data_IF_852777032334
#
_entry.id   IF_852777032334
#
_cell.length_a   1.000
_cell.length_b   1.000
_cell.length_c   1.000
_cell.angle_alpha   90.00
_cell.angle_beta   90.00
_cell.angle_gamma   90.00
#
_symmetry.space_group_name_H-M   'P 1'
#
loop_
_entity.id
_entity.type
_entity.pdbx_description
1 polymer ?
#
# COMPACT_ATOMS: atom_id res chain seq x y z
N UNK A 1 8.11 -19.88 0.20
CA UNK A 1 7.09 -19.27 0.66
C UNK A 1 6.65 -17.97 -0.50
N UNK A 2 5.60 -18.38 -1.40
CA UNK A 2 5.47 -16.90 -2.68
C UNK A 2 5.39 -15.90 -2.02
N UNK A 3 5.92 -14.58 -2.14
CA UNK A 3 5.56 -13.27 -1.26
C UNK A 3 4.40 -13.16 -1.92
N UNK A 4 3.12 -12.91 -1.64
CA UNK A 4 1.97 -12.35 -2.30
C UNK A 4 2.52 -10.70 -1.83
N UNK A 5 2.47 -10.03 -3.20
CA UNK A 5 2.83 -8.77 -3.57
C UNK A 5 1.37 -7.94 -2.94
N UNK A 6 0.25 -8.83 -2.83
CA UNK A 6 -1.38 -7.83 -3.38
C UNK A 6 -1.94 -7.87 -1.82
N UNK A 7 -2.61 -7.18 -1.28
CA UNK A 7 -3.02 -7.05 0.42
C UNK A 7 -4.54 -8.02 0.50
N UNK A 8 -5.15 -8.48 0.82
CA UNK A 8 -6.29 -8.68 1.02
C UNK A 8 -7.66 -8.25 -0.10
N UNK A 9 -7.65 -7.11 -0.08
CA UNK A 9 -8.26 -6.05 -0.70
C UNK A 9 -8.10 -6.53 -1.75
N UNK A 10 -6.72 -6.12 -2.63
CA UNK A 10 -6.61 -6.71 -3.77
C UNK A 10 -6.18 -7.60 -4.25
N UNK A 11 -6.15 -8.78 -3.53
CA UNK A 11 -6.49 -10.34 -3.72
C UNK A 11 -7.87 -10.75 -4.47
N UNK A 12 -8.79 -9.82 -3.56
CA UNK A 12 -10.26 -10.54 -3.74
C UNK A 12 -10.47 -9.22 -5.16
N UNK A 13 -10.15 -8.27 -4.84
CA UNK A 13 -9.93 -7.81 -6.70
C UNK A 13 -9.49 -8.33 -7.35
N UNK A 14 -8.64 -9.17 -7.78
CA UNK A 14 -7.85 -9.79 -8.47
C UNK A 14 -8.89 -11.15 -8.70
N UNK A 15 -9.29 -11.55 -7.66
CA UNK A 15 -10.31 -13.38 -7.72
C UNK A 15 -11.87 -12.55 -8.58
N UNK A 16 -11.91 -11.73 -8.32
CA UNK A 16 -13.35 -11.24 -8.62
C UNK A 16 -13.51 -11.13 -10.25
N UNK A 17 -11.94 -10.48 -10.35
CA UNK A 17 -11.53 -10.09 -12.03
C UNK A 17 -11.19 -10.79 -12.62
N UNK A 18 -10.73 -12.17 -12.10
CA UNK A 18 -10.35 -13.16 -12.83
C UNK A 18 -11.52 -14.07 -13.37
N UNK A 19 -12.59 -14.16 -12.36
CA UNK A 19 -14.02 -14.84 -12.15
C UNK A 19 -14.67 -14.28 -13.45
N UNK A 20 -14.79 -13.20 -14.07
CA UNK A 20 -15.20 -12.46 -14.64
C UNK A 20 -14.34 -12.92 -16.40
N UNK A 21 -13.29 -13.07 -16.33
CA UNK A 21 -12.82 -13.28 -16.97
C UNK A 21 -12.51 -14.53 -18.02
N UNK A 22 -13.22 -15.56 -16.97
CA UNK A 22 -13.38 -16.91 -17.30
C UNK A 22 -15.15 -17.31 -17.45
N UNK A 23 -15.68 -15.64 -17.45
CA UNK A 23 -17.26 -15.66 -18.04
C UNK A 23 -18.07 -16.42 -16.64
N UNK A 24 -17.54 -16.22 -15.45
CA UNK A 24 -18.40 -17.08 -14.17
C UNK A 24 -19.06 -16.43 -13.80
N UNK A 25 -19.32 -15.60 -14.23
CA UNK A 25 -20.14 -14.04 -13.12
C UNK A 25 -20.69 -12.63 -14.45
N UNK A 26 -21.34 -12.45 -14.24
CA UNK A 26 -22.07 -11.17 -14.93
C UNK A 26 -21.58 -9.44 -14.48
N UNK A 27 -20.93 -9.04 -15.44
CA UNK A 27 -20.08 -7.90 -15.42
C UNK A 27 -21.34 -6.93 -14.02
N UNK A 28 -22.34 -6.78 -14.32
CA UNK A 28 -22.87 -6.55 -13.16
C UNK A 28 -22.75 -6.39 -11.54
N UNK A 29 -22.89 -7.87 -11.64
CA UNK A 29 -22.51 -8.58 -10.20
C UNK A 29 -21.36 -8.08 -9.64
N UNK A 30 -20.29 -8.42 -10.24
CA UNK A 30 -18.86 -8.41 -9.83
C UNK A 30 -18.39 -6.94 -9.63
N UNK A 31 -19.53 -5.98 -10.21
CA UNK A 31 -19.50 -4.67 -10.23
C UNK A 31 -19.56 -4.09 -8.66
N UNK A 32 -21.03 -4.65 -8.19
CA UNK A 32 -22.00 -4.37 -7.08
C UNK A 32 -20.87 -4.94 -6.08
N UNK A 33 -20.18 -6.12 -6.09
CA UNK A 33 -19.52 -7.09 -5.19
C UNK A 33 -18.11 -6.38 -4.93
N UNK A 34 -17.74 -5.32 -6.00
CA UNK A 34 -16.10 -4.35 -5.59
C UNK A 34 -16.66 -3.11 -5.44
N UNK A 35 -17.73 -2.74 -5.25
CA UNK A 35 -18.16 -0.93 -4.66
C UNK A 35 -18.04 -0.16 -5.91
N UNK A 36 -18.03 -1.10 -7.32
CA UNK A 36 -17.08 -0.53 -8.64
C UNK A 36 -18.23 -0.08 -9.82
N UNK A 37 -17.92 1.03 -10.55
CA UNK A 37 -19.25 1.44 -11.61
C UNK A 37 -18.52 -0.08 -12.48
N UNK A 38 -19.89 -0.25 -13.63
CA UNK A 38 -19.54 -0.99 -14.68
C UNK A 38 -18.04 -0.71 -15.43
N UNK A 39 -18.09 0.63 -15.68
CA UNK A 39 -17.14 0.78 -16.36
C UNK A 39 -15.67 0.85 -15.81
N UNK A 40 -15.47 1.09 -14.46
CA UNK A 40 -14.12 0.57 -13.66
C UNK A 40 -14.21 -0.53 -13.89
N UNK A 41 -15.13 -1.43 -13.94
CA UNK A 41 -15.17 -3.14 -14.03
C UNK A 41 -14.40 -3.74 -15.33
N UNK A 42 -15.07 -2.58 -16.01
CA UNK A 42 -14.73 -3.23 -17.44
C UNK A 42 -13.05 -2.64 -17.77
N UNK A 43 -12.82 -1.43 -17.41
CA UNK A 43 -11.38 -0.65 -17.22
C UNK A 43 -10.25 -2.14 -16.39
N UNK A 44 -10.79 -2.44 -15.16
CA UNK A 44 -9.61 -3.71 -14.86
C UNK A 44 -9.90 -4.73 -15.36
N UNK A 45 -10.80 -5.65 -16.27
CA UNK A 45 -11.41 -6.67 -17.11
C UNK A 45 -9.93 -6.41 -18.33
N UNK A 46 -9.49 -5.46 -18.92
CA UNK A 46 -9.13 -5.30 -19.68
C UNK A 46 -7.24 -4.67 -19.56
N UNK A 47 -7.24 -4.21 -18.26
CA UNK A 47 -6.08 -4.02 -17.68
C UNK A 47 -5.51 -5.59 -17.49
N UNK A 48 -6.18 -6.38 -16.47
CA UNK A 48 -5.98 -8.22 -16.62
C UNK A 48 -5.80 -8.77 -17.69
N UNK A 49 -6.55 -8.55 -18.80
CA UNK A 49 -6.11 -9.30 -19.68
C UNK A 49 -5.02 -9.03 -20.60
N UNK A 50 -3.80 -7.94 -20.22
CA UNK A 50 -3.04 -7.10 -20.91
C UNK A 50 -2.10 -7.87 -20.17
N UNK A 51 -1.33 -7.73 -18.52
CA UNK A 51 -0.61 -7.69 -17.48
C UNK A 51 -1.42 -8.64 -16.53
N UNK A 52 -2.47 -9.47 -16.68
CA UNK A 52 -3.21 -10.63 -15.73
C UNK A 52 -2.69 -9.91 -13.95
N UNK A 53 -1.67 -10.49 -12.97
CA UNK A 53 -1.88 -10.20 -11.69
C UNK A 53 -1.39 -8.94 -11.47
N UNK A 54 -0.28 -8.59 -12.60
CA UNK A 54 0.81 -7.17 -12.68
C UNK A 54 -0.47 -6.13 -12.63
N UNK A 55 -1.62 -6.19 -13.09
CA UNK A 55 -3.25 -5.10 -13.09
C UNK A 55 -3.26 -4.49 -11.35
N UNK A 56 -2.87 -5.69 -11.11
CA UNK A 56 -3.24 -5.18 -9.23
C UNK A 56 -2.28 -4.57 -8.72
N UNK A 57 -0.97 -4.76 -9.08
CA UNK A 57 0.51 -3.94 -7.96
C UNK A 57 -0.14 -2.71 -8.47
N UNK A 58 0.12 -1.98 -7.60
CA UNK A 58 0.60 -0.15 -7.79
C UNK A 58 1.97 0.07 -7.89
N UNK A 59 2.10 0.67 -9.13
CA UNK A 59 2.79 1.32 -10.12
C UNK A 59 3.91 1.82 -9.12
N UNK A 60 3.89 2.27 -7.67
CA UNK A 60 4.86 2.32 -6.58
C UNK A 60 5.19 1.62 -5.68
N UNK A 61 4.35 0.34 -5.64
CA UNK A 61 4.57 -0.88 -5.01
C UNK A 61 6.01 -1.32 -4.17
N UNK A 62 6.95 -0.88 -5.32
CA UNK A 62 8.27 -1.05 -5.39
C UNK A 62 9.51 -0.22 -5.66
N UNK A 63 8.53 0.84 -5.46
CA UNK A 63 9.77 2.48 -5.79
C UNK A 63 9.49 3.18 -4.29
N UNK A 64 10.60 3.48 -3.87
CA UNK A 64 11.29 4.18 -2.45
C UNK A 64 10.85 5.51 -3.23
N UNK A 65 9.60 6.57 -2.07
CA UNK A 65 9.54 7.85 -3.03
C UNK A 65 10.85 8.45 -2.77
N UNK A 66 11.60 9.45 -3.38
CA UNK A 66 12.68 10.42 -3.53
C UNK A 66 13.01 11.10 -2.21
N UNK A 67 11.81 11.52 -1.75
CA UNK A 67 11.65 12.46 0.00
C UNK A 67 11.61 11.42 0.70
N UNK A 68 12.09 10.13 0.84
CA UNK A 68 11.64 9.17 2.04
C UNK A 68 12.95 9.78 2.71
N UNK A 69 12.78 9.51 4.14
CA UNK A 69 14.10 9.67 4.98
C UNK A 69 14.97 8.82 4.61
N UNK A 70 16.09 8.99 5.20
CA UNK A 70 17.09 8.18 5.25
C UNK A 70 16.99 6.93 6.27
N UNK A 71 17.39 5.91 5.96
CA UNK A 71 17.10 4.93 7.15
C UNK A 71 18.59 5.09 8.59
N UNK A 72 19.49 5.77 7.96
CA UNK A 72 20.50 6.04 9.18
C UNK A 72 19.87 7.31 9.80
N UNK A 73 18.98 8.12 8.86
CA UNK A 73 18.79 9.42 10.14
C UNK A 73 17.22 9.03 11.13
N UNK A 74 16.63 7.83 10.86
CA UNK A 74 15.73 6.94 11.20
C UNK A 74 16.06 6.18 12.62
N UNK A 75 17.26 5.79 12.32
CA UNK A 75 18.09 4.86 13.23
C UNK A 75 18.71 5.64 13.96
N UNK A 76 19.42 7.35 13.88
CA UNK A 76 20.10 8.52 15.07
C UNK A 76 18.59 8.68 15.64
N UNK A 77 17.31 8.95 15.24
CA UNK A 77 16.28 9.65 15.51
C UNK A 77 16.06 8.24 16.92
N UNK A 78 16.05 7.46 16.53
CA UNK A 78 15.74 6.14 18.00
C UNK A 78 16.38 5.86 18.82
N UNK A 79 18.10 5.77 18.34
CA UNK A 79 19.00 5.90 19.54
C UNK A 79 19.08 7.01 19.97
N UNK A 80 18.86 8.58 19.77
CA UNK A 80 18.73 9.56 20.75
C UNK A 80 17.88 9.21 21.76
N UNK A 81 16.65 8.97 21.02
CA UNK A 81 15.18 8.80 22.23
C UNK A 81 15.75 7.63 23.14
N UNK A 82 16.42 6.25 22.77
CA UNK A 82 16.62 4.97 23.71
C UNK A 82 17.62 5.35 24.64
N UNK A 83 18.15 6.14 24.34
CA UNK A 83 19.81 6.60 25.11
C UNK A 83 19.92 7.84 25.95
N UNK A 84 19.91 8.99 25.78
CA UNK A 84 19.68 10.65 26.06
C UNK A 84 18.05 10.40 26.47
N UNK A 85 17.26 10.35 26.29
CA UNK A 85 15.98 10.55 26.34
C UNK A 85 15.08 9.09 26.78
N UNK A 86 15.99 8.07 27.52
CA UNK A 86 15.03 7.24 27.69
C UNK A 86 13.93 6.95 28.71
N UNK A 87 13.79 7.91 28.97
CA UNK A 87 12.76 8.21 30.23
C UNK A 87 11.83 9.07 29.88
N UNK A 88 11.57 9.83 28.76
CA UNK A 88 10.94 10.79 28.20
C UNK A 88 9.61 10.19 27.61
N UNK A 89 8.61 10.35 27.81
CA UNK A 89 8.02 10.25 27.05
C UNK A 89 7.53 11.17 25.20
N UNK A 90 7.69 10.49 24.18
CA UNK A 90 7.61 10.19 22.56
C UNK A 90 7.26 11.96 22.85
N UNK A 91 5.95 12.55 23.48
CA UNK A 91 5.80 13.80 23.18
C UNK A 91 6.70 14.88 24.00
N UNK A 92 7.47 14.61 24.90
CA UNK A 92 8.64 15.53 25.78
C UNK A 92 10.12 15.83 24.84
N UNK A 93 10.34 14.30 24.91
CA UNK A 93 11.31 13.90 23.48
C UNK A 93 11.54 15.21 22.50
N UNK A 94 10.24 15.06 21.74
CA UNK A 94 9.67 15.81 20.40
C UNK A 94 9.59 17.71 20.77
N UNK A 95 9.35 17.93 22.12
CA UNK A 95 9.56 19.32 22.64
C UNK A 95 10.76 19.70 22.65
N UNK A 96 11.65 19.08 23.02
CA UNK A 96 12.89 19.33 23.31
C UNK A 96 13.55 19.49 22.07
N UNK A 97 13.50 18.56 21.61
CA UNK A 97 14.30 18.29 19.96
C UNK A 97 13.79 19.46 19.27
N UNK A 98 12.65 19.61 18.99
CA UNK A 98 12.38 21.00 18.74
C UNK A 98 12.64 22.21 19.02
N UNK A 99 12.71 21.89 20.08
CA UNK A 99 13.44 23.81 20.69
C UNK A 99 15.01 23.53 20.69
N UNK A 100 16.00 22.53 20.32
CA UNK A 100 17.19 22.61 20.16
C UNK A 100 17.61 23.12 19.02
N UNK A 101 16.48 22.86 17.50
CA UNK A 101 16.66 23.47 16.41
C UNK A 101 16.89 24.00 16.01
N UNK A 102 15.68 25.27 16.38
CA UNK A 102 15.30 26.12 16.31
C UNK A 102 15.95 27.47 17.18
#
# INVERSE_FOLDING_TARGET
MKRNFLNTMKQEQLRLIKELSLNKDSIKNIAFQLGYSIKHTRRKLNEYKKIVPKAFIHKNSFKTPINKIQQSTKDEIVELFKSTYYDFSIKHYWELVWKKQN
#
